data_IF_643220179891
#
_entry.id   IF_643220179891
#
_cell.length_a   1.000
_cell.length_b   1.000
_cell.length_c   1.000
_cell.angle_alpha   90.00
_cell.angle_beta   90.00
_cell.angle_gamma   90.00
#
_symmetry.space_group_name_H-M   'P 1'
#
loop_
_entity.id
_entity.type
_entity.pdbx_description
1 polymer ?
#
# COMPACT_ATOMS: atom_id res chain seq x y z
N UNK A 1 0.30 -5.75 24.54
CA UNK A 1 -0.93 -5.42 24.54
C UNK A 1 -1.35 -4.75 22.99
N UNK A 2 -2.59 -5.26 22.51
CA UNK A 2 -2.62 -5.62 20.92
C UNK A 2 -3.05 -3.93 20.93
N UNK A 3 -2.55 -3.32 19.56
CA UNK A 3 -3.32 -2.25 18.98
C UNK A 3 -3.82 -2.66 18.24
N UNK A 4 -4.94 -1.24 18.10
CA UNK A 4 -4.98 -0.66 16.51
C UNK A 4 -4.16 -0.54 15.27
N UNK A 5 -4.34 -0.31 13.87
CA UNK A 5 -3.73 0.42 13.23
C UNK A 5 -3.84 1.37 13.00
N UNK A 6 -5.18 2.07 13.82
CA UNK A 6 -5.80 3.38 13.18
C UNK A 6 -6.89 3.26 12.29
N UNK A 7 -7.74 4.17 12.23
CA UNK A 7 -8.69 4.29 10.94
C UNK A 7 -8.68 4.11 9.76
N UNK A 8 -7.18 4.71 8.61
CA UNK A 8 -6.51 4.29 8.03
C UNK A 8 -7.63 6.08 7.01
N UNK A 9 -7.96 7.11 7.52
CA UNK A 9 -8.52 7.93 7.42
C UNK A 9 -6.91 9.02 6.75
N UNK A 10 -7.18 9.60 6.30
CA UNK A 10 -6.19 10.58 5.90
C UNK A 10 -6.49 11.87 5.42
N UNK A 11 -5.57 13.04 5.76
CA UNK A 11 -5.48 14.13 4.77
C UNK A 11 -4.68 14.12 3.81
N UNK A 12 -4.88 15.11 2.46
CA UNK A 12 -4.00 15.04 1.15
C UNK A 12 -2.51 16.00 1.53
N UNK A 13 -2.13 16.40 2.45
CA UNK A 13 -1.49 16.57 2.90
C UNK A 13 -0.61 16.19 4.10
N UNK A 14 -0.72 14.98 4.23
CA UNK A 14 0.08 13.72 5.33
C UNK A 14 0.66 12.61 3.75
N UNK A 15 0.67 12.81 2.71
CA UNK A 15 1.10 12.43 1.40
C UNK A 15 2.94 12.45 1.69
N UNK A 16 3.49 11.88 1.64
CA UNK A 16 4.98 12.37 0.84
C UNK A 16 5.36 12.95 -0.14
N UNK A 17 4.44 12.72 -1.37
CA UNK A 17 3.90 13.36 -2.22
C UNK A 17 2.83 13.09 -3.15
N UNK A 18 2.04 14.20 -3.10
CA UNK A 18 1.20 13.75 -4.39
C UNK A 18 0.87 14.73 -5.10
N UNK A 19 0.72 14.03 -6.72
CA UNK A 19 0.90 15.11 -7.80
C UNK A 19 -0.52 15.86 -8.07
N UNK A 20 -0.45 16.39 -9.12
CA UNK A 20 -1.71 16.88 -9.65
C UNK A 20 -2.54 16.07 -10.22
N UNK A 21 -4.01 16.16 -10.03
CA UNK A 21 -5.08 15.74 -10.71
C UNK A 21 -4.86 14.55 -10.16
N UNK A 22 -4.87 14.20 -9.06
CA UNK A 22 -4.69 12.95 -8.48
C UNK A 22 -6.09 12.35 -7.71
N UNK A 23 -6.61 11.46 -8.50
CA UNK A 23 -8.05 10.90 -7.99
C UNK A 23 -7.80 9.97 -6.95
N UNK A 24 -9.03 9.90 -5.74
CA UNK A 24 -8.55 9.27 -4.62
C UNK A 24 -10.27 9.05 -4.24
N UNK A 25 -10.44 7.71 -4.46
CA UNK A 25 -12.42 7.40 -4.63
C UNK A 25 -12.60 7.01 -3.09
N UNK A 26 -14.48 7.22 -2.95
CA UNK A 26 -14.95 7.42 -2.12
C UNK A 26 -14.26 5.62 -0.70
N UNK A 27 -13.88 5.82 -0.37
CA UNK A 27 -13.87 4.84 1.31
C UNK A 27 -12.68 3.83 0.85
N UNK A 28 -11.65 4.92 -0.24
CA UNK A 28 -9.85 4.71 0.21
C UNK A 28 -9.50 4.87 1.62
N UNK A 29 -8.36 3.81 2.02
CA UNK A 29 -7.74 4.43 2.88
C UNK A 29 -5.92 4.33 2.91
N UNK A 30 -5.49 5.12 3.79
CA UNK A 30 -4.23 5.01 3.57
C UNK A 30 -3.97 5.22 5.03
N UNK A 31 -2.63 4.27 5.29
CA UNK A 31 -1.76 4.22 6.47
C UNK A 31 -0.12 4.28 5.82
N UNK A 32 -0.11 4.76 7.21
CA UNK A 32 1.37 6.03 6.99
C UNK A 32 1.18 6.66 5.65
N UNK A 33 0.77 7.53 5.63
CA UNK A 33 0.93 7.92 4.30
C UNK A 33 1.76 9.17 3.99
N UNK A 34 2.83 9.72 5.50
CA UNK A 34 3.94 10.17 5.06
C UNK A 34 5.15 9.35 4.65
N UNK A 35 4.61 7.98 3.78
CA UNK A 35 5.73 6.89 3.35
C UNK A 35 4.94 6.71 1.95
N UNK A 36 4.13 7.29 1.71
CA UNK A 36 3.06 7.45 0.09
C UNK A 36 3.15 7.87 -1.14
N UNK A 37 4.01 7.69 -1.92
CA UNK A 37 3.75 9.02 -2.65
C UNK A 37 3.10 8.67 -4.20
N UNK A 38 2.39 9.32 -4.90
CA UNK A 38 2.08 9.23 -6.36
C UNK A 38 2.19 10.55 -7.19
N UNK A 39 2.16 9.94 -8.24
CA UNK A 39 2.48 10.75 -9.37
C UNK A 39 1.71 11.60 -9.97
N UNK A 40 1.68 12.27 -10.86
CA UNK A 40 0.45 13.49 -11.59
C UNK A 40 -0.31 12.11 -11.96
N UNK A 41 -1.76 12.78 -11.92
CA UNK A 41 -2.80 12.04 -13.07
C UNK A 41 -2.86 10.59 -12.46
N UNK A 42 -2.73 10.15 -11.08
CA UNK A 42 -3.23 8.88 -10.60
C UNK A 42 -4.43 8.80 -10.57
N UNK A 43 -5.12 7.29 -10.35
CA UNK A 43 -6.59 7.07 -10.24
C UNK A 43 -5.97 5.77 -9.24
N UNK A 44 -7.12 5.76 -7.99
CA UNK A 44 -7.42 5.04 -6.95
C UNK A 44 -8.83 4.69 -7.00
N UNK A 45 -9.20 3.78 -7.19
CA UNK A 45 -10.80 3.44 -7.36
C UNK A 45 -11.18 2.68 -5.47
N UNK A 46 -12.41 3.18 -5.88
CA UNK A 46 -13.35 2.86 -4.33
C UNK A 46 -12.73 1.89 -3.61
N UNK A 47 -13.01 1.88 -2.53
CA UNK A 47 -12.33 1.05 -1.36
C UNK A 47 -11.42 0.45 -1.40
N UNK A 48 -10.17 0.91 -2.00
CA UNK A 48 -8.75 0.62 -1.88
C UNK A 48 -8.07 0.85 -0.92
N UNK A 49 -7.44 0.04 -0.36
CA UNK A 49 -6.51 0.26 1.18
C UNK A 49 -4.96 0.40 0.19
N UNK A 50 -4.46 1.45 0.43
CA UNK A 50 -2.93 1.95 0.76
C UNK A 50 -2.58 1.71 2.07
N UNK A 51 -2.04 0.56 2.07
CA UNK A 51 -1.07 0.03 3.63
C UNK A 51 0.35 0.35 3.34
N UNK A 52 0.36 1.58 3.49
CA UNK A 52 1.77 2.03 3.78
C UNK A 52 2.69 1.55 5.07
N UNK A 53 3.68 1.43 5.42
CA UNK A 53 4.50 1.03 6.70
C UNK A 53 5.52 1.70 7.11
N UNK A 54 5.71 1.64 8.29
CA UNK A 54 6.66 2.81 9.50
C UNK A 54 7.79 2.60 8.36
N UNK A 55 8.66 2.04 7.84
CA UNK A 55 9.80 1.46 7.30
C UNK A 55 10.14 1.10 5.76
N UNK A 56 8.66 1.52 5.23
CA UNK A 56 9.20 0.76 3.48
C UNK A 56 7.75 1.90 3.00
N UNK A 57 8.77 2.50 1.92
CA UNK A 57 8.17 3.32 0.70
C UNK A 57 6.91 2.53 -0.40
N UNK A 58 5.51 3.45 -0.93
CA UNK A 58 4.89 2.94 -1.32
C UNK A 58 5.36 3.64 -2.93
N UNK A 59 5.94 4.02 -3.79
CA UNK A 59 5.79 4.81 -5.26
C UNK A 59 4.75 4.66 -6.01
N UNK A 60 4.12 5.31 -6.60
CA UNK A 60 2.87 5.17 -7.52
C UNK A 60 3.15 5.87 -8.83
N UNK A 61 3.46 5.54 -9.77
CA UNK A 61 3.99 6.43 -11.11
C UNK A 61 2.97 7.42 -11.72
N UNK A 62 2.85 7.97 -13.16
CA UNK A 62 1.75 8.98 -13.37
C UNK A 62 1.05 7.81 -13.82
N UNK A 63 0.08 8.91 -14.40
CA UNK A 63 -0.71 8.19 -15.24
C UNK A 63 -1.56 6.40 -14.48
N UNK A 64 -0.95 6.21 -13.69
CA UNK A 64 -1.56 4.71 -12.99
C UNK A 64 -2.97 4.70 -12.70
N UNK A 65 -3.55 3.56 -13.04
CA UNK A 65 -5.22 3.28 -12.52
C UNK A 65 -5.29 2.18 -12.08
N UNK A 66 -5.71 2.36 -10.56
CA UNK A 66 -5.79 1.70 -9.92
C UNK A 66 -7.18 1.41 -9.59
N UNK A 67 -7.78 0.00 -9.95
CA UNK A 67 -8.99 -0.42 -9.83
C UNK A 67 -9.65 -0.46 -8.30
N UNK A 68 -10.88 -0.41 -8.22
CA UNK A 68 -11.84 -0.95 -6.49
C UNK A 68 -11.26 -2.07 -5.85
N UNK A 69 -11.36 -1.21 -4.61
CA UNK A 69 -11.14 -2.62 -3.71
C UNK A 69 -9.93 -3.05 -3.40
N UNK A 70 -8.18 -2.19 -4.07
CA UNK A 70 -7.29 -3.38 -4.17
C UNK A 70 -6.49 -3.33 -2.71
N UNK A 71 -6.12 -4.43 -2.46
CA UNK A 71 -4.76 -3.88 -1.23
C UNK A 71 -3.67 -4.27 -1.42
N UNK A 72 -2.85 -3.01 -0.93
CA UNK A 72 -1.35 -2.91 -1.31
C UNK A 72 -0.76 -2.12 -0.01
N UNK A 73 0.20 -3.44 0.20
CA UNK A 73 0.94 -3.17 1.58
C UNK A 73 2.72 -3.34 0.97
N UNK A 74 3.66 -2.34 2.30
CA UNK A 74 4.95 -1.76 1.16
C UNK A 74 5.72 -1.34 2.61
N UNK A 75 5.35 -2.57 3.67
CA UNK A 75 6.43 -3.07 4.38
C UNK A 75 7.87 -3.23 3.60
N UNK A 76 7.97 -3.96 2.48
CA UNK A 76 9.43 -4.27 2.02
C UNK A 76 9.55 -3.46 0.84
N UNK A 77 8.85 -2.07 0.51
CA UNK A 77 9.04 -1.27 -0.62
C UNK A 77 7.95 -1.65 -1.56
N UNK A 78 7.14 -0.62 -2.38
CA UNK A 78 6.49 -1.38 -3.59
C UNK A 78 6.15 0.01 -4.40
N UNK A 79 6.65 -0.54 -5.51
CA UNK A 79 6.98 0.63 -6.88
C UNK A 79 6.50 0.49 -8.17
N UNK A 80 5.22 0.65 -8.31
CA UNK A 80 4.34 0.72 -9.40
C UNK A 80 4.68 1.97 -10.42
N UNK A 81 5.49 1.40 -11.35
CA UNK A 81 5.61 2.09 -12.74
C UNK A 81 4.50 3.48 -13.21
N UNK A 82 4.70 4.14 -14.28
CA UNK A 82 3.73 4.78 -15.07
C UNK A 82 3.10 4.25 -15.76
N UNK A 83 1.74 5.08 -16.06
CA UNK A 83 1.00 3.98 -17.32
C UNK A 83 0.75 2.53 -16.71
N UNK A 84 0.80 2.36 -15.55
CA UNK A 84 0.29 0.92 -15.30
C UNK A 84 -0.90 0.54 -15.27
N UNK A 85 -2.15 -0.27 -15.50
CA UNK A 85 -3.34 -0.42 -15.37
C UNK A 85 -3.57 -1.74 -13.69
N UNK A 86 -4.09 -1.37 -13.18
CA UNK A 86 -4.22 -2.47 -12.00
C UNK A 86 -5.51 -3.07 -11.67
N UNK A 87 -5.92 -4.26 -11.97
CA UNK A 87 -7.24 -4.63 -12.01
C UNK A 87 -7.87 -4.03 -10.43
N UNK A 88 -9.07 -4.58 -10.27
CA UNK A 88 -10.40 -4.26 -9.39
C UNK A 88 -9.24 -5.51 -7.89
N UNK A 89 -9.52 -5.61 -7.03
CA UNK A 89 -9.37 -6.59 -5.85
C UNK A 89 -7.80 -7.24 -6.17
N UNK A 90 -7.59 -6.49 -6.56
CA UNK A 90 -5.26 -7.22 -6.33
C UNK A 90 -5.04 -6.86 -5.52
N UNK A 91 -3.99 -7.67 -5.15
CA UNK A 91 -3.51 -7.73 -4.07
C UNK A 91 -2.08 -7.90 -3.69
N UNK A 92 -1.16 -6.88 -3.18
CA UNK A 92 0.54 -6.81 -3.58
C UNK A 92 1.10 -6.43 -2.15
N UNK A 93 1.88 -7.59 -1.54
CA UNK A 93 2.07 -7.64 -0.30
C UNK A 93 3.78 -8.22 -0.60
N UNK A 94 4.78 -6.75 0.19
CA UNK A 94 5.70 -6.60 0.53
C UNK A 94 6.88 -7.63 1.37
N UNK A 95 5.44 -8.62 2.04
CA UNK A 95 5.97 -9.11 3.20
C UNK A 95 5.38 -10.79 3.38
N UNK A 96 6.58 -11.34 4.02
CA UNK A 96 5.89 -12.86 4.18
C UNK A 96 6.51 -13.36 5.76
N UNK A 97 6.15 -14.38 5.84
CA UNK A 97 6.82 -15.62 7.09
C UNK A 97 7.97 -16.58 6.66
N UNK A 98 8.88 -16.15 7.06
CA UNK A 98 9.56 -17.68 6.43
C UNK A 98 9.24 -18.91 7.21
N UNK A 99 9.33 -19.75 6.71
CA UNK A 99 9.14 -21.18 6.77
C UNK A 99 10.38 -21.97 7.99
N UNK A 100 9.88 -22.13 9.03
CA UNK A 100 10.83 -22.12 9.94
C UNK A 100 10.68 -24.22 10.48
N UNK A 101 10.02 -24.63 9.69
CA UNK A 101 9.48 -25.83 10.14
C UNK A 101 8.02 -25.98 10.83
N UNK A 102 7.50 -27.61 10.82
CA UNK A 102 6.25 -27.19 11.27
C UNK A 102 5.87 -27.43 12.87
N UNK A 103 6.98 -27.46 13.23
CA UNK A 103 7.22 -27.02 15.42
C UNK A 103 6.55 -26.01 15.46
N UNK A 104 6.54 -24.84 14.47
CA UNK A 104 6.47 -23.60 15.00
C UNK A 104 5.57 -22.71 14.11
N UNK A 105 4.31 -21.99 14.96
CA UNK A 105 3.19 -21.74 14.06
C UNK A 105 3.59 -20.91 12.97
N UNK A 106 3.15 -20.51 11.99
CA UNK A 106 3.50 -19.37 10.84
C UNK A 106 3.66 -18.29 11.28
N UNK A 107 2.54 -17.96 12.37
CA UNK A 107 1.83 -16.35 12.71
C UNK A 107 3.14 -16.15 13.76
N UNK A 108 4.30 -16.87 14.12
CA UNK A 108 5.16 -16.60 15.17
C UNK A 108 6.45 -16.58 15.05
N UNK A 109 6.53 -17.00 13.15
CA UNK A 109 8.03 -17.30 12.25
C UNK A 109 8.15 -15.39 11.97
N UNK A 110 9.78 -15.92 11.13
CA UNK A 110 10.30 -14.32 10.92
C UNK A 110 9.87 -13.54 9.83
N UNK A 111 9.60 -12.83 10.13
CA UNK A 111 8.93 -11.68 8.96
C UNK A 111 10.22 -11.30 7.93
N UNK A 112 9.89 -11.46 6.96
CA UNK A 112 10.92 -10.94 5.61
C UNK A 112 10.28 -9.86 4.97
N UNK A 113 10.75 -8.94 3.87
CA UNK A 113 10.54 -7.96 3.94
C UNK A 113 11.05 -8.08 2.70
N UNK A 114 10.70 -8.04 1.55
CA UNK A 114 11.30 -7.87 -0.33
C UNK A 114 10.46 -7.18 -0.85
N UNK A 115 11.25 -5.99 -1.63
CA UNK A 115 10.45 -5.00 -2.15
C UNK A 115 9.79 -5.75 -3.92
N UNK A 116 8.84 -5.12 -4.23
CA UNK A 116 7.86 -5.48 -5.48
C UNK A 116 7.99 -4.95 -6.52
#
# INVERSE_FOLDING_TARGET
>A
MRRSHGSGRFKRSQFARIGHNVIIEAGVLVFHPENVEMGDGVYVGHGTILKGYYRGRMVIGDGTWIGQQCFFHSAGDLSIGRNVGIGPGVKIITSFHTEEGISKPILHSRIQFAPV
#
